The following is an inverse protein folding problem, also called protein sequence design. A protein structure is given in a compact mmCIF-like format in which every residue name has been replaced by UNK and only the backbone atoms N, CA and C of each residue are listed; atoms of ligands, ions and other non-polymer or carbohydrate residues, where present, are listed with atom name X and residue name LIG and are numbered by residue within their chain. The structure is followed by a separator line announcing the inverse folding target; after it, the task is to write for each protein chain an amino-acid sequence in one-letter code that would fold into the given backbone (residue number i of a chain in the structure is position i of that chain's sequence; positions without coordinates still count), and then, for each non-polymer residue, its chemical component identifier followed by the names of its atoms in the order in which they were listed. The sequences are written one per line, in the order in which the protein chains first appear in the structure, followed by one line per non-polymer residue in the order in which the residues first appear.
data_IF_543096308548
#
_entry.id   IF_543096308548
#
_cell.length_a   1.000
_cell.length_b   1.000
_cell.length_c   1.000
_cell.angle_alpha   90.00
_cell.angle_beta   90.00
_cell.angle_gamma   90.00
#
_symmetry.space_group_name_H-M   'P 1'
#
loop_
_entity.id
_entity.type
_entity.pdbx_description
1 polymer ?
#
# COMPACT_ATOMS: atom_id res chain seq x y z
N UNK A 1 9.35 22.53 7.46
CA UNK A 1 8.60 22.70 6.46
C UNK A 1 7.84 21.61 7.32
N UNK A 2 6.22 21.13 7.01
CA UNK A 2 5.40 20.11 7.30
C UNK A 2 5.46 19.42 5.91
N UNK A 3 5.50 17.81 5.52
CA UNK A 3 4.86 17.29 4.58
C UNK A 3 3.55 16.59 4.92
N UNK A 4 2.85 17.30 4.10
CA UNK A 4 1.65 16.37 4.27
C UNK A 4 1.76 14.66 3.66
N UNK A 5 0.93 14.09 4.54
CA UNK A 5 0.68 12.62 4.09
C UNK A 5 -0.62 12.32 3.25
N UNK A 6 -0.97 12.13 2.10
CA UNK A 6 -2.28 11.73 1.87
C UNK A 6 -2.65 10.36 2.11
N UNK A 7 -2.49 10.00 3.47
CA UNK A 7 -3.50 8.53 3.99
C UNK A 7 -3.89 8.86 5.09
N UNK A 8 -4.49 8.08 5.86
CA UNK A 8 -4.87 7.84 6.74
C UNK A 8 -4.32 6.34 7.83
N UNK A 9 -3.12 5.87 7.38
CA UNK A 9 -2.38 4.74 7.60
C UNK A 9 -1.53 4.77 9.22
N UNK A 10 -2.11 4.36 10.12
CA UNK A 10 -1.35 4.67 11.16
C UNK A 10 -0.01 4.45 11.42
N UNK A 11 0.28 3.14 10.35
CA UNK A 11 1.79 2.39 10.25
C UNK A 11 2.93 3.57 9.19
N UNK A 12 1.99 4.20 8.75
CA UNK A 12 3.00 5.09 7.52
C UNK A 12 3.16 6.17 9.10
N UNK A 13 2.21 6.52 8.95
CA UNK A 13 2.54 7.66 10.17
C UNK A 13 3.40 7.77 11.17
N UNK A 14 3.72 6.40 11.50
CA UNK A 14 4.60 5.96 13.16
C UNK A 14 5.88 5.71 12.20
N UNK A 15 6.13 4.85 11.02
CA UNK A 15 7.53 4.58 10.25
C UNK A 15 7.52 6.12 10.32
N UNK A 16 7.57 7.05 9.14
CA UNK A 16 7.59 8.65 9.27
C UNK A 16 8.09 9.43 10.47
N UNK A 17 7.80 9.25 11.27
CA UNK A 17 7.86 9.81 12.59
C UNK A 17 8.86 9.39 13.22
N UNK A 18 9.15 8.05 13.04
CA UNK A 18 10.35 7.18 13.61
C UNK A 18 11.54 7.52 12.62
N UNK A 19 11.61 7.75 11.99
CA UNK A 19 12.39 8.14 10.86
C UNK A 19 12.69 9.77 11.02
N UNK A 20 11.88 9.96 12.04
CA UNK A 20 12.20 12.15 12.27
C UNK A 20 11.82 12.84 11.65
N UNK A 21 10.97 12.45 10.48
CA UNK A 21 10.13 12.81 9.33
C UNK A 21 8.56 13.53 9.97
N UNK A 22 8.53 14.74 10.68
CA UNK A 22 7.11 15.30 10.71
C UNK A 22 6.31 15.33 9.40
N UNK A 23 5.29 14.61 9.83
CA UNK A 23 4.10 14.61 8.41
C UNK A 23 2.46 15.23 9.47
N UNK A 24 1.64 15.40 8.84
CA UNK A 24 0.36 16.13 8.88
C UNK A 24 -0.75 15.27 7.91
N UNK A 25 -1.19 13.91 8.71
CA UNK A 25 -2.20 13.55 7.87
C UNK A 25 -3.30 13.71 7.19
N UNK A 26 -3.55 13.87 5.92
CA UNK A 26 -4.89 14.04 5.18
C UNK A 26 -5.64 12.89 4.16
N UNK A 27 -6.52 12.45 4.59
CA UNK A 27 -7.18 11.31 3.93
C UNK A 27 -7.21 11.87 2.50
N UNK A 28 -6.64 10.96 1.44
CA UNK A 28 -7.28 11.21 0.11
C UNK A 28 -8.05 10.78 -0.67
N UNK A 29 -9.32 9.89 0.13
CA UNK A 29 -10.22 9.36 -0.41
C UNK A 29 -10.36 9.45 -2.28
N UNK A 30 -9.40 8.68 -2.76
CA UNK A 30 -9.70 7.77 -4.15
C UNK A 30 -10.29 6.92 -3.83
N UNK A 31 -10.70 6.21 -4.96
CA UNK A 31 -11.67 4.89 -5.15
C UNK A 31 -10.35 4.46 -5.88
N UNK A 32 -9.89 3.07 -4.85
CA UNK A 32 -8.82 2.92 -5.13
C UNK A 32 -8.98 1.45 -6.00
N UNK A 33 -10.05 1.07 -5.94
CA UNK A 33 -11.01 -0.65 -6.43
C UNK A 33 -10.72 -0.44 -7.87
N UNK A 34 -11.72 1.07 -8.36
CA UNK A 34 -11.69 1.42 -9.30
C UNK A 34 -10.63 1.32 -10.37
N UNK A 35 -9.69 2.43 -9.96
CA UNK A 35 -8.42 2.06 -10.75
C UNK A 35 -7.76 1.75 -10.58
N UNK A 36 -7.58 0.42 -9.66
CA UNK A 36 -6.56 -0.78 -9.91
C UNK A 36 -7.70 -1.76 -10.63
N UNK A 37 -8.62 -1.80 -10.78
CA UNK A 37 -9.39 -2.72 -11.79
C UNK A 37 -9.37 -2.06 -13.40
N UNK A 38 -9.22 -1.11 -13.78
CA UNK A 38 -9.38 -0.08 -14.93
C UNK A 38 -7.45 -0.87 -15.37
N UNK A 39 -6.35 -0.11 -14.52
CA UNK A 39 -4.96 -0.31 -14.69
C UNK A 39 -5.03 -2.13 -14.90
N UNK A 40 -5.38 -2.85 -13.87
CA UNK A 40 -5.60 -4.33 -14.19
C UNK A 40 -6.23 -4.90 -15.41
N UNK A 41 -7.19 -4.35 -16.14
CA UNK A 41 -7.35 -4.66 -17.33
C UNK A 41 -7.11 -4.21 -18.42
N UNK A 42 -6.25 -2.98 -18.31
CA UNK A 42 -5.73 -2.36 -18.89
C UNK A 42 -3.93 -3.29 -19.31
N UNK A 43 -3.68 -4.55 -18.58
CA UNK A 43 -2.51 -5.41 -18.49
C UNK A 43 -1.42 -3.99 -17.89
N UNK A 44 -1.96 -3.38 -17.21
CA UNK A 44 -0.98 -2.80 -16.38
C UNK A 44 -0.04 -3.46 -15.23
N UNK A 45 1.15 -3.35 -15.11
CA UNK A 45 2.17 -4.09 -14.14
C UNK A 45 1.70 -3.78 -12.63
N UNK A 46 1.80 -4.70 -12.18
CA UNK A 46 2.03 -4.10 -10.48
C UNK A 46 2.80 -2.89 -10.26
N UNK A 47 3.59 -3.12 -10.24
CA UNK A 47 4.80 -1.73 -10.26
C UNK A 47 3.86 -0.57 -10.95
N UNK A 48 2.95 -0.13 -11.75
CA UNK A 48 2.44 0.58 -12.24
C UNK A 48 1.37 1.12 -11.73
N UNK A 49 0.50 -0.10 -11.15
CA UNK A 49 -0.51 -0.08 -10.53
C UNK A 49 -0.15 0.64 -9.18
N UNK A 50 0.67 0.38 -8.67
CA UNK A 50 1.21 1.23 -6.99
C UNK A 50 1.51 2.40 -7.74
N UNK A 51 2.20 2.49 -8.44
CA UNK A 51 3.27 4.12 -8.55
C UNK A 51 1.12 4.97 -8.90
N UNK A 52 0.65 4.45 -9.91
CA UNK A 52 -0.15 5.21 -10.75
C UNK A 52 -1.53 5.79 -9.15
N UNK A 53 -1.48 4.59 -7.81
CA UNK A 53 -2.38 4.56 -6.92
C UNK A 53 -1.59 5.60 -6.18
N UNK A 54 -0.42 5.64 -5.77
CA UNK A 54 -0.07 6.66 -5.61
C UNK A 54 -0.12 8.08 -5.53
N UNK A 55 0.00 8.21 -7.04
CA UNK A 55 0.27 9.11 -7.68
C UNK A 55 -1.04 10.00 -7.45
N UNK A 56 -2.06 9.26 -7.66
CA UNK A 56 -3.70 9.48 -7.51
C UNK A 56 -4.05 10.19 -6.18
N UNK A 57 -3.46 9.68 -4.74
CA UNK A 57 -3.47 9.91 -3.49
C UNK A 57 -2.91 11.39 -3.59
N UNK A 58 -1.75 11.43 -4.14
CA UNK A 58 -0.82 12.28 -3.44
C UNK A 58 -1.33 13.99 -4.33
N UNK A 59 -1.94 13.71 -5.66
CA UNK A 59 -2.51 14.47 -6.86
C UNK A 59 -3.85 15.24 -5.83
N UNK A 60 -4.69 14.34 -5.63
CA UNK A 60 -6.05 15.00 -4.89
C UNK A 60 -5.58 15.89 -3.78
N UNK A 61 -4.86 15.22 -3.21
CA UNK A 61 -4.59 16.41 -1.79
C UNK A 61 -3.77 17.27 -2.27
N UNK A 62 -2.77 17.51 -2.93
CA UNK A 62 -2.33 18.58 -3.32
C UNK A 62 -2.77 19.69 -4.14
N UNK A 63 -3.80 19.25 -4.87
CA UNK A 63 -4.99 20.26 -5.11
C UNK A 63 -5.61 21.22 -4.37
N UNK A 64 -5.65 20.67 -3.20
CA UNK A 64 -6.46 21.18 -1.86
C UNK A 64 -5.38 21.92 -1.55
N UNK A 65 -4.37 21.74 -1.44
CA UNK A 65 -3.18 22.38 -0.41
C UNK A 65 -1.66 22.71 -1.33
N UNK A 66 -1.72 23.53 -2.86
CA UNK A 66 -0.91 23.84 -3.67
C UNK A 66 0.01 24.36 -3.32
N UNK A 67 0.33 24.77 -2.20
CA UNK A 67 1.81 25.12 -1.77
C UNK A 67 2.24 24.56 -0.77
N UNK A 68 1.79 23.40 -0.75
CA UNK A 68 2.63 22.27 0.39
C UNK A 68 3.54 20.81 -0.46
N UNK A 69 4.35 20.34 0.43
CA UNK A 69 4.39 19.21 -0.58
C UNK A 69 3.93 18.10 0.10
N UNK A 70 2.97 17.19 -0.70
CA UNK A 70 2.25 16.01 -0.31
C UNK A 70 2.47 14.73 -0.87
N UNK A 71 3.19 14.03 -0.13
CA UNK A 71 2.97 12.26 -0.35
C UNK A 71 2.19 11.36 -0.33
N UNK A 72 2.11 10.86 -1.45
CA UNK A 72 0.84 9.54 -1.63
C UNK A 72 2.18 7.99 -1.79
N UNK A 73 1.88 7.37 -0.94
CA UNK A 73 1.95 5.91 -0.84
C UNK A 73 1.42 5.03 -1.04
N UNK A 74 1.66 3.71 -1.85
CA UNK A 74 0.66 2.17 -2.16
C UNK A 74 1.69 1.48 -1.59
N UNK A 75 1.03 0.37 -1.68
CA UNK A 75 2.09 -0.83 -1.58
C UNK A 75 1.04 -2.10 -1.64
N UNK A 76 1.01 -2.82 -2.76
CA UNK A 76 1.03 -4.09 -3.69
C UNK A 76 1.77 -5.25 -3.52
N UNK A 77 0.87 -6.17 -2.85
CA UNK A 77 1.00 -7.63 -2.38
C UNK A 77 1.38 -8.41 -3.77
N UNK A 78 2.01 -9.18 -4.43
CA UNK A 78 1.89 -10.13 -5.59
C UNK A 78 2.91 -11.50 -4.92
N UNK A 79 2.27 -12.64 -5.23
CA UNK A 79 2.71 -13.61 -5.04
C UNK A 79 3.86 -14.29 -6.32
N UNK A 80 3.86 -15.52 -6.18
CA UNK A 80 5.33 -15.69 -6.94
C UNK A 80 4.58 -16.27 -8.31
N UNK A 81 3.18 -16.63 -8.40
CA UNK A 81 2.43 -16.81 -9.59
C UNK A 81 2.13 -15.66 -10.08
N UNK A 82 2.12 -14.32 -10.03
CA UNK A 82 1.82 -13.39 -10.20
C UNK A 82 0.59 -12.50 -9.66
N UNK A 83 -0.33 -13.89 -8.91
CA UNK A 83 -1.46 -12.85 -7.66
C UNK A 83 -1.63 -12.12 -6.97
N UNK A 84 -2.56 -10.97 -7.42
CA UNK A 84 -2.32 -9.49 -6.63
C UNK A 84 -3.39 -10.10 -5.14
N UNK A 85 -2.44 -9.92 -4.02
CA UNK A 85 -3.53 -9.52 -2.72
C UNK A 85 -3.90 -8.35 -2.29
N UNK A 86 -5.74 -8.60 -2.10
CA UNK A 86 -6.13 -7.23 -1.93
C UNK A 86 -6.20 -7.59 0.07
N UNK A 87 -6.49 -6.12 0.58
CA UNK A 87 -6.92 -6.44 1.97
C UNK A 87 -7.82 -7.24 2.35
N UNK A 88 -7.76 -8.35 2.86
CA UNK A 88 -8.69 -9.46 4.00
C UNK A 88 -9.53 -8.44 4.17
N UNK A 89 -11.49 -8.80 3.81
CA UNK A 89 -12.20 -7.88 4.20
C UNK A 89 -13.17 -8.54 5.23
N UNK A 90 -12.69 -10.52 5.32
CA UNK A 90 -13.45 -11.08 6.31
C UNK A 90 -11.77 -12.22 6.64
N UNK A 91 -12.49 -12.61 7.89
CA UNK A 91 -11.15 -13.73 8.78
C UNK A 91 -11.30 -14.68 7.77
N UNK A 92 -11.94 -15.17 7.28
CA UNK A 92 -11.98 -16.06 5.90
C UNK A 92 -10.71 -15.86 4.46
N UNK A 93 -11.16 -14.45 3.61
CA UNK A 93 -10.13 -14.08 3.25
C UNK A 93 -8.83 -14.40 4.27
N UNK A 94 -8.77 -13.52 5.22
CA UNK A 94 -7.36 -13.40 5.81
C UNK A 94 -6.17 -14.64 5.62
N UNK A 95 -7.05 -16.18 6.12
CA UNK A 95 -7.02 -17.55 5.86
C UNK A 95 -6.89 -18.06 4.64
N UNK A 96 -7.15 -17.14 3.83
CA UNK A 96 -7.35 -17.85 2.23
C UNK A 96 -5.69 -17.29 2.04
N UNK A 97 -5.49 -16.04 2.30
CA UNK A 97 -4.35 -15.10 1.94
C UNK A 97 -2.91 -15.91 2.53
N UNK A 98 -3.09 -16.04 4.18
CA UNK A 98 -2.00 -16.52 4.55
C UNK A 98 -1.82 -17.87 3.97
N UNK A 99 -2.51 -18.40 4.16
CA UNK A 99 -2.51 -20.20 3.25
C UNK A 99 -1.91 -20.40 1.72
N UNK A 100 -1.96 -19.46 1.22
CA UNK A 100 -1.79 -19.22 -0.46
C UNK A 100 -0.24 -18.51 -0.06
N UNK A 101 0.25 -17.76 0.74
CA UNK A 101 1.80 -17.12 0.99
C UNK A 101 2.17 -18.20 1.78
N UNK A 102 2.12 -19.40 2.59
CA UNK A 102 2.79 -20.48 3.33
C UNK A 102 3.51 -20.76 2.72
N UNK A 103 4.97 -20.80 3.18
CA UNK A 103 6.02 -21.68 2.51
C UNK A 103 6.84 -21.05 1.01
N UNK A 104 6.00 -20.11 0.57
CA UNK A 104 5.82 -19.18 -0.63
C UNK A 104 6.86 -17.68 -0.93
N UNK A 105 7.44 -17.76 -1.87
CA UNK A 105 7.70 -16.15 -1.87
C UNK A 105 6.57 -15.15 -2.50
N UNK A 106 6.77 -14.33 -1.88
CA UNK A 106 6.09 -12.73 -2.79
C UNK A 106 6.51 -11.45 -2.60
N UNK A 107 6.22 -10.84 -3.02
CA UNK A 107 7.15 -9.50 -3.55
C UNK A 107 5.72 -8.08 -2.86
N UNK A 108 6.43 -7.26 -2.11
CA UNK A 108 5.73 -6.12 -1.86
C UNK A 108 6.50 -4.87 -2.67
N UNK A 109 5.48 -4.63 -3.18
CA UNK A 109 6.12 -3.10 -4.02
C UNK A 109 5.24 -2.35 -3.41
N UNK A 110 6.06 -1.17 -3.33
CA UNK A 110 6.14 0.22 -2.72
C UNK A 110 6.21 1.10 -3.06
N UNK A 111 5.05 1.85 -3.70
CA UNK A 111 5.34 3.13 -4.01
C UNK A 111 4.92 4.53 -3.43
N UNK A 112 6.18 5.60 -3.63
CA UNK A 112 5.78 6.73 -2.97
C UNK A 112 6.08 8.24 -4.32
N UNK A 113 5.36 9.05 -4.58
CA UNK A 113 5.14 9.87 -5.06
C UNK A 113 4.92 11.15 -4.10
N UNK A 114 5.19 12.19 -4.34
CA UNK A 114 5.34 13.54 -3.79
C UNK A 114 4.64 14.21 -5.19
N UNK A 115 3.64 15.08 -4.42
CA UNK A 115 3.10 16.65 -5.65
C UNK A 115 3.30 17.82 -5.19
N UNK A 116 3.52 18.76 -5.76
CA UNK A 116 3.39 20.16 -5.33
C UNK A 116 2.10 20.59 -6.44
N UNK A 117 1.57 21.85 -5.91
CA UNK A 117 0.60 22.34 -7.17
C UNK A 117 0.02 21.02 -8.04
N UNK A 118 -0.30 20.58 -7.32
CA UNK A 118 -1.09 19.02 -8.21
C UNK A 118 -0.14 17.86 -9.34
N UNK A 119 0.83 19.01 -9.64
CA UNK A 119 1.86 17.86 -10.26
C UNK A 119 2.74 17.24 -9.52
N UNK A 120 3.36 15.56 -10.20
CA UNK A 120 4.16 15.29 -9.37
C UNK A 120 5.94 15.61 -9.29
N UNK A 121 6.48 15.83 -8.49
CA UNK A 121 7.81 16.65 -8.31
C UNK A 121 9.35 15.35 -8.17
N UNK A 122 8.75 14.37 -7.55
CA UNK A 122 9.20 13.19 -7.13
C UNK A 122 8.65 11.64 -7.11
N UNK A 123 9.04 10.52 -7.38
CA UNK A 123 8.83 9.40 -7.40
C UNK A 123 9.88 8.42 -6.88
N UNK A 124 9.94 7.22 -6.12
CA UNK A 124 10.14 6.17 -6.04
C UNK A 124 9.22 4.86 -5.95
N UNK A 125 9.93 3.89 -6.81
CA UNK A 125 9.37 2.48 -7.15
C UNK A 125 10.19 1.44 -6.52
N UNK A 126 10.00 0.61 -5.02
CA UNK A 126 10.98 0.16 -4.60
C UNK A 126 10.20 -1.91 -4.42
N UNK A 127 10.75 -2.65 -4.14
CA UNK A 127 10.67 -3.68 -4.09
C UNK A 127 10.82 -4.87 -3.56
N UNK A 128 10.32 -5.43 -2.38
CA UNK A 128 11.35 -6.12 -1.18
C UNK A 128 10.66 -7.31 -1.39
N UNK A 129 11.46 -8.60 -1.66
CA UNK A 129 11.25 -10.13 -1.58
C UNK A 129 11.42 -10.66 -0.62
N UNK A 130 9.78 -10.94 0.19
CA UNK A 130 10.03 -12.29 1.37
C UNK A 130 9.48 -13.59 1.41
N UNK A 131 10.10 -13.99 1.90
CA UNK A 131 9.84 -15.56 2.31
C UNK A 131 9.50 -15.66 3.42
N UNK A 132 8.07 -16.80 3.17
CA UNK A 132 7.16 -16.92 4.37
C UNK A 132 7.59 -18.42 4.44
N UNK A 133 7.87 -18.97 5.37
CA UNK A 133 8.12 -20.21 6.27
C UNK A 133 6.80 -21.01 6.06
N UNK A 134 6.63 -22.41 5.96
CA UNK A 134 5.63 -22.74 6.01
C UNK A 134 4.74 -22.22 7.73
N UNK A 135 3.68 -22.26 7.48
CA UNK A 135 2.46 -22.03 8.66
C UNK A 135 1.55 -23.09 8.71
N UNK A 136 1.47 -23.70 10.10
CA UNK A 136 0.60 -24.30 10.46
C UNK A 136 -0.92 -23.89 10.76
N UNK A 137 -2.12 -24.65 10.28
CA UNK A 137 -3.41 -24.27 10.60
C UNK A 137 -3.34 -23.89 11.54
N UNK A 138 -3.47 -24.11 12.65
CA UNK A 138 -3.49 -23.47 14.14
C UNK A 138 -2.46 -22.42 14.20
N UNK A 139 -1.24 -22.24 13.48
CA UNK A 139 -0.81 -20.82 13.30
C UNK A 139 -2.18 -19.94 12.68
N UNK A 140 -2.31 -19.89 11.49
CA UNK A 140 -3.20 -19.08 10.60
C UNK A 140 -4.38 -18.95 11.59
N UNK A 141 -5.59 -20.05 11.82
CA UNK A 141 -6.48 -19.74 12.73
C UNK A 141 -6.11 -18.65 14.02
N UNK A 142 -5.19 -18.82 15.26
CA UNK A 142 -4.84 -18.17 16.04
C UNK A 142 -4.53 -17.10 15.87
N UNK A 143 -3.18 -16.85 15.17
CA UNK A 143 -2.40 -16.20 15.35
C UNK A 143 -2.59 -14.72 14.03
N UNK A 144 -2.00 -15.88 13.04
CA UNK A 144 -2.09 -15.15 12.05
C UNK A 144 -3.59 -14.16 11.53
N UNK A 145 -4.20 -14.35 11.70
CA UNK A 145 -5.86 -13.87 10.93
C UNK A 145 -5.58 -12.51 12.07
N UNK A 146 -5.86 -12.46 13.79
CA UNK A 146 -5.71 -11.91 14.30
C UNK A 146 -4.82 -10.49 14.03
N UNK A 147 -3.56 -11.07 13.93
CA UNK A 147 -2.67 -10.07 13.07
C UNK A 147 -2.83 -9.36 11.95
N UNK A 148 -3.28 -9.86 10.88
CA UNK A 148 -3.59 -9.26 9.80
C UNK A 148 -4.70 -8.47 9.73
N UNK A 149 -5.65 -8.67 10.73
CA UNK A 149 -6.78 -8.07 10.55
C UNK A 149 -6.71 -6.59 11.56
N UNK A 150 -6.14 -6.57 12.61
CA UNK A 150 -5.64 -5.39 13.64
C UNK A 150 -4.70 -4.69 13.18
N UNK A 151 -3.92 -5.05 11.96
CA UNK A 151 -3.02 -3.88 11.16
C UNK A 151 -3.87 -3.19 10.26
N UNK A 152 -5.15 -3.34 9.88
CA UNK A 152 -5.54 -2.68 8.65
C UNK A 152 -6.56 -1.30 9.52
#
# INVERSE_FOLDING_TARGET
MTLILASQSVGRIAMLNAAGVAVEAVPALVDEDSIKTSLTEAGAKPRDIADALAEAKARKVSRKVPTALVLGCDQICVGADGHIFDKPKTPEDARAHLARLSGSVHRLISAAVICEGGAPVWRLVDTAQMTMRPLSPTFIDIIGVRQLIQRQ
#
